data_IF_851527758630
#
_entry.id   IF_851527758630
#
_cell.length_a   1.000
_cell.length_b   1.000
_cell.length_c   1.000
_cell.angle_alpha   90.00
_cell.angle_beta   90.00
_cell.angle_gamma   90.00
#
_symmetry.space_group_name_H-M   'P 1'
#
loop_
_entity.id
_entity.type
_entity.pdbx_description
1 polymer ?
#
# COMPACT_ATOMS: atom_id res chain seq x y z
N UNK A 1 41.86 -21.34 28.59
CA UNK A 1 41.32 -21.51 27.17
C UNK A 1 40.07 -22.45 26.15
N UNK A 2 39.86 -23.42 27.46
CA UNK A 2 39.05 -24.24 26.84
C UNK A 2 37.58 -23.80 26.94
N UNK A 3 37.12 -22.62 27.92
CA UNK A 3 36.21 -22.54 27.92
C UNK A 3 35.15 -21.38 26.28
N UNK A 4 36.04 -21.01 25.93
CA UNK A 4 35.92 -20.22 24.41
C UNK A 4 35.54 -21.10 23.19
N UNK A 5 35.36 -22.46 23.07
CA UNK A 5 35.36 -23.47 22.45
C UNK A 5 33.75 -23.65 22.83
N UNK A 6 33.39 -23.22 23.74
CA UNK A 6 32.11 -23.76 24.26
C UNK A 6 30.87 -22.72 24.07
N UNK A 7 31.59 -20.83 24.12
CA UNK A 7 30.36 -20.05 23.89
C UNK A 7 30.26 -20.13 22.29
N UNK A 8 31.14 -20.52 21.15
CA UNK A 8 30.99 -20.17 20.17
C UNK A 8 29.70 -21.53 19.54
N UNK A 9 29.28 -22.01 20.03
CA UNK A 9 28.07 -22.72 19.38
C UNK A 9 27.17 -21.94 19.52
N UNK A 10 26.74 -20.97 20.58
CA UNK A 10 25.23 -20.24 21.10
C UNK A 10 24.79 -19.21 20.68
N UNK A 11 25.54 -18.68 19.40
CA UNK A 11 25.37 -17.81 18.93
C UNK A 11 25.35 -16.43 19.79
N UNK A 12 25.86 -16.29 20.76
CA UNK A 12 25.93 -15.36 21.86
C UNK A 12 27.03 -14.26 21.58
N UNK A 13 26.41 -13.07 21.69
CA UNK A 13 28.52 -12.19 21.34
C UNK A 13 28.96 -11.85 22.63
N UNK A 14 29.89 -12.42 22.74
CA UNK A 14 30.86 -12.18 24.23
C UNK A 14 32.43 -11.30 23.51
N UNK A 15 32.73 -10.63 24.55
CA UNK A 15 33.73 -10.45 24.91
C UNK A 15 35.06 -10.92 25.58
N UNK A 16 36.25 -10.65 25.27
CA UNK A 16 37.23 -11.04 25.89
C UNK A 16 37.97 -10.65 26.97
N UNK A 17 38.61 -10.46 28.12
CA UNK A 17 38.78 -9.62 29.01
C UNK A 17 40.05 -9.91 29.71
N UNK A 18 41.54 -9.21 29.35
CA UNK A 18 42.91 -9.81 29.58
C UNK A 18 43.73 -8.80 30.55
N UNK A 19 44.45 -9.22 31.53
CA UNK A 19 44.77 -8.36 32.22
C UNK A 19 46.51 -7.39 31.72
N UNK A 20 46.32 -8.11 30.35
CA UNK A 20 47.52 -7.25 29.52
C UNK A 20 47.34 -7.31 28.47
N UNK A 21 47.98 -6.33 27.53
CA UNK A 21 47.69 -5.95 25.84
C UNK A 21 48.57 -7.16 25.33
N UNK A 22 48.52 -8.40 25.46
CA UNK A 22 49.23 -9.91 24.82
C UNK A 22 48.52 -9.70 23.44
N UNK A 23 48.78 -9.27 22.52
CA UNK A 23 48.46 -9.43 20.84
C UNK A 23 48.14 -10.97 20.42
N UNK A 24 49.00 -11.64 21.47
CA UNK A 24 48.44 -12.94 20.51
C UNK A 24 47.27 -13.46 21.30
N UNK A 25 46.97 -12.99 22.61
CA UNK A 25 45.57 -13.57 22.70
C UNK A 25 44.53 -13.05 22.58
N UNK A 26 44.27 -11.81 22.02
CA UNK A 26 43.81 -10.83 21.16
C UNK A 26 43.20 -11.30 19.80
N UNK A 27 44.01 -12.09 19.19
CA UNK A 27 44.06 -12.49 17.64
C UNK A 27 43.28 -13.57 18.06
N UNK A 28 43.77 -14.69 19.09
CA UNK A 28 42.90 -16.20 19.28
C UNK A 28 41.58 -15.94 19.74
N UNK A 29 41.29 -14.74 20.64
CA UNK A 29 40.20 -14.46 20.96
C UNK A 29 39.29 -14.44 20.11
N UNK A 30 39.15 -13.59 18.83
CA UNK A 30 39.03 -13.21 17.75
C UNK A 30 38.82 -14.38 16.58
N UNK A 31 39.52 -15.24 16.27
CA UNK A 31 39.70 -16.37 15.56
C UNK A 31 38.71 -17.18 16.44
N UNK A 32 38.62 -17.37 17.80
CA UNK A 32 37.56 -17.81 18.36
C UNK A 32 35.91 -17.88 18.50
N UNK A 33 35.88 -16.52 17.95
CA UNK A 33 33.99 -16.34 17.85
C UNK A 33 33.67 -14.87 18.60
N UNK A 34 35.03 -14.20 19.77
CA UNK A 34 34.84 -12.51 20.41
C UNK A 34 34.45 -11.94 19.45
N UNK A 35 33.77 -11.27 20.06
CA UNK A 35 32.98 -9.53 19.14
C UNK A 35 34.66 -8.70 19.78
N UNK A 36 35.32 -8.63 20.62
CA UNK A 36 36.46 -8.14 20.75
C UNK A 36 37.21 -8.28 22.01
N UNK A 37 38.21 -8.03 22.09
CA UNK A 37 39.60 -8.21 23.45
C UNK A 37 39.58 -6.90 24.26
N UNK A 38 39.23 -6.99 25.36
CA UNK A 38 40.14 -5.69 25.84
C UNK A 38 40.86 -6.05 27.02
N UNK A 39 42.68 -5.06 26.95
CA UNK A 39 42.96 -5.19 28.24
C UNK A 39 42.76 -4.42 29.26
N UNK A 40 42.60 -4.92 30.22
CA UNK A 40 42.57 -3.98 31.85
C UNK A 40 43.63 -3.88 32.21
N UNK A 41 43.97 -2.24 33.06
CA UNK A 41 42.63 -1.26 33.29
C UNK A 41 42.59 0.08 32.15
N UNK A 42 43.75 -0.95 30.45
CA UNK A 42 43.84 0.48 29.99
C UNK A 42 42.80 0.65 28.68
N UNK A 43 41.91 -0.45 28.66
CA UNK A 43 40.77 -0.29 27.46
C UNK A 43 39.48 -0.32 28.66
N UNK A 44 39.07 0.09 29.74
CA UNK A 44 38.10 0.18 30.68
C UNK A 44 37.38 1.08 29.93
N UNK A 45 37.62 1.89 29.06
CA UNK A 45 37.00 3.53 28.39
C UNK A 45 36.08 3.17 27.41
N UNK A 46 36.74 1.84 26.38
CA UNK A 46 36.59 1.01 25.33
C UNK A 46 35.67 0.35 25.38
N UNK A 47 35.85 -0.49 26.28
CA UNK A 47 35.09 -2.04 26.72
C UNK A 47 33.17 -1.19 27.51
N UNK A 48 34.06 -0.02 28.01
CA UNK A 48 32.26 0.22 29.04
C UNK A 48 31.74 1.27 27.32
N UNK A 49 32.37 2.18 26.79
CA UNK A 49 31.84 2.50 24.96
C UNK A 49 30.92 1.27 24.25
N UNK A 50 31.97 -0.06 24.50
CA UNK A 50 31.49 -1.59 23.26
C UNK A 50 30.29 -2.05 24.01
N UNK A 51 29.94 -2.05 25.15
CA UNK A 51 29.15 -2.39 26.14
C UNK A 51 27.30 -1.51 25.81
N UNK A 52 28.04 -0.23 25.93
CA UNK A 52 26.89 0.77 25.58
C UNK A 52 26.03 0.28 24.92
N UNK A 53 26.93 0.34 23.85
CA UNK A 53 26.43 0.37 22.31
C UNK A 53 25.74 -1.14 21.87
N UNK A 54 26.10 -1.81 22.50
CA UNK A 54 25.81 -3.02 22.34
C UNK A 54 24.23 -3.11 23.00
N UNK A 55 24.00 -2.72 24.40
CA UNK A 55 22.96 -2.30 25.11
C UNK A 55 21.94 -1.21 24.07
N UNK A 56 22.45 -0.55 23.85
CA UNK A 56 21.46 0.50 22.75
C UNK A 56 21.19 -0.80 21.59
N UNK A 57 22.21 -1.19 20.64
CA UNK A 57 21.42 -2.11 19.72
C UNK A 57 20.44 -3.04 20.11
N UNK A 58 20.75 -4.21 21.16
CA UNK A 58 19.88 -4.97 21.83
C UNK A 58 18.68 -4.47 22.31
N UNK A 59 18.26 -3.08 22.90
CA UNK A 59 17.43 -2.42 23.09
C UNK A 59 16.62 -2.31 21.66
N UNK A 60 17.01 -1.56 20.90
CA UNK A 60 16.44 -1.24 19.36
C UNK A 60 15.40 -2.64 19.14
N UNK A 61 17.06 -3.73 18.78
CA UNK A 61 16.29 -5.15 18.56
C UNK A 61 15.01 -5.45 18.99
N UNK A 62 14.59 -5.26 20.78
CA UNK A 62 13.65 -5.92 21.25
C UNK A 62 12.49 -5.02 20.79
N UNK A 63 12.81 -3.58 21.16
CA UNK A 63 11.70 -2.65 20.72
C UNK A 63 11.19 -3.30 19.69
N UNK A 64 11.93 -3.03 18.80
CA UNK A 64 11.49 -3.80 16.97
C UNK A 64 10.69 -5.16 16.92
N UNK A 65 11.03 -6.11 17.82
CA UNK A 65 10.54 -7.11 18.14
C UNK A 65 9.11 -6.92 18.29
N UNK A 66 8.97 -6.41 19.45
CA UNK A 66 7.78 -6.56 20.18
C UNK A 66 6.96 -5.63 19.15
N UNK A 67 7.11 -4.13 18.43
CA UNK A 67 6.22 -3.45 17.74
C UNK A 67 6.09 -3.96 16.39
N UNK A 68 6.87 -5.72 15.69
CA UNK A 68 6.09 -6.42 14.91
C UNK A 68 5.42 -7.42 15.17
N UNK A 69 5.37 -7.93 16.58
CA UNK A 69 4.73 -8.69 17.40
C UNK A 69 2.95 -7.73 17.64
N UNK A 70 3.04 -6.79 17.92
CA UNK A 70 1.92 -5.64 17.78
C UNK A 70 1.16 -5.67 17.26
N UNK A 71 1.92 -5.22 15.84
CA UNK A 71 1.54 -5.17 14.32
C UNK A 71 1.31 -6.66 13.49
N UNK A 72 1.76 -7.96 14.14
CA UNK A 72 1.09 -9.12 13.92
C UNK A 72 -0.42 -9.89 14.04
N UNK A 73 -0.27 -8.79 15.37
CA UNK A 73 -1.71 -9.08 15.83
C UNK A 73 -2.87 -7.96 15.44
N UNK A 74 -2.36 -6.50 15.00
CA UNK A 74 -3.27 -5.55 14.31
C UNK A 74 -3.54 -5.65 13.18
N UNK A 75 -2.57 -6.25 12.15
CA UNK A 75 -2.25 -6.30 10.86
C UNK A 75 -1.80 -7.05 10.09
N UNK A 76 -1.85 -8.58 11.05
CA UNK A 76 -1.69 -9.81 10.30
C UNK A 76 -2.56 -10.38 9.89
N UNK A 77 -2.83 -11.49 8.71
CA UNK A 77 -3.46 -12.89 8.39
C UNK A 77 -5.01 -12.27 8.88
N UNK A 78 -4.53 -12.87 10.33
CA UNK A 78 -6.27 -12.10 11.51
C UNK A 78 -7.15 -11.29 11.28
N UNK A 79 -6.66 -10.26 11.10
CA UNK A 79 -6.72 -8.33 11.02
C UNK A 79 -7.68 -8.33 9.40
N UNK A 80 -7.38 -9.64 8.39
CA UNK A 80 -8.09 -10.14 7.36
C UNK A 80 -9.67 -10.48 7.05
N UNK A 81 -10.59 -9.95 7.57
CA UNK A 81 -11.78 -10.49 7.80
C UNK A 81 -12.59 -11.06 6.55
N UNK A 82 -12.89 -12.28 6.67
CA UNK A 82 -13.71 -13.31 5.26
C UNK A 82 -13.74 -14.72 6.15
N UNK A 83 -14.84 -15.15 4.92
CA UNK A 83 -15.06 -16.44 5.02
C UNK A 83 -15.23 -17.20 3.80
N UNK A 84 -15.10 -16.40 2.56
CA UNK A 84 -15.42 -17.19 1.23
C UNK A 84 -13.92 -17.60 1.14
N UNK A 85 -14.73 -18.78 0.46
CA UNK A 85 -13.58 -19.95 -0.27
C UNK A 85 -12.09 -18.55 -1.29
N UNK A 86 -13.01 -17.95 -2.23
CA UNK A 86 -11.92 -17.16 -2.96
C UNK A 86 -11.06 -16.12 -2.35
N UNK A 87 -11.42 -15.81 -1.26
CA UNK A 87 -10.48 -15.12 -0.09
C UNK A 87 -9.47 -15.97 0.72
N UNK A 88 -10.27 -17.35 1.06
CA UNK A 88 -9.38 -18.11 1.87
C UNK A 88 -8.15 -18.43 1.21
N UNK A 89 -8.12 -19.25 0.10
CA UNK A 89 -7.61 -19.27 -0.91
C UNK A 89 -6.25 -18.17 -1.20
N UNK A 90 -6.44 -17.03 -1.26
CA UNK A 90 -5.59 -16.11 -1.54
C UNK A 90 -4.93 -15.78 -0.28
N UNK A 91 -5.28 -16.24 1.13
CA UNK A 91 -4.66 -16.03 2.10
C UNK A 91 -3.96 -16.89 2.47
N UNK A 92 -3.96 -18.11 2.18
CA UNK A 92 -3.39 -19.68 2.43
C UNK A 92 -2.30 -19.30 1.72
N UNK A 93 -1.91 -18.61 0.03
CA UNK A 93 -1.16 -18.66 -0.84
C UNK A 93 0.01 -17.25 -0.59
N UNK A 94 -0.60 -16.37 0.39
CA UNK A 94 -0.05 -15.53 0.92
C UNK A 94 0.90 -15.64 2.14
N UNK A 95 0.22 -16.70 2.87
CA UNK A 95 1.16 -16.99 4.10
C UNK A 95 2.31 -18.58 3.74
N UNK A 96 2.25 -18.97 2.67
CA UNK A 96 3.36 -19.59 1.91
C UNK A 96 4.51 -18.79 1.41
N UNK A 97 3.81 -18.04 0.68
CA UNK A 97 4.79 -16.55 0.13
C UNK A 97 5.56 -15.75 1.22
N UNK A 98 4.93 -15.47 2.67
CA UNK A 98 5.42 -14.75 3.52
C UNK A 98 6.33 -15.23 4.24
N UNK A 99 6.88 -16.67 4.22
CA UNK A 99 7.77 -17.73 4.82
C UNK A 99 9.35 -17.63 3.91
N UNK A 100 9.10 -16.54 2.65
CA UNK A 100 10.11 -16.54 1.84
C UNK A 100 10.45 -15.56 2.05
N UNK A 101 12.07 -14.99 2.92
CA UNK A 101 12.60 -13.66 2.55
C UNK A 101 12.23 -12.01 1.34
N UNK A 102 13.12 -13.17 0.53
CA UNK A 102 12.96 -12.23 -1.03
C UNK A 102 12.13 -12.00 -1.65
N UNK A 103 11.18 -12.84 -1.69
CA UNK A 103 10.12 -12.96 -3.20
C UNK A 103 9.63 -11.82 -2.82
N UNK A 104 9.46 -11.53 -4.09
CA UNK A 104 8.79 -10.23 -4.78
C UNK A 104 7.12 -11.03 -4.90
N UNK A 105 6.54 -9.73 -4.52
CA UNK A 105 5.18 -10.20 -4.93
C UNK A 105 4.40 -8.99 -5.06
N UNK A 106 3.46 -9.33 -6.22
CA UNK A 106 2.47 -8.40 -7.27
C UNK A 106 0.79 -8.77 -6.41
N UNK A 107 0.19 -7.71 -5.65
CA UNK A 107 -1.16 -7.95 -5.50
C UNK A 107 -2.18 -7.26 -6.22
N UNK A 108 -2.68 -8.07 -7.03
CA UNK A 108 -4.06 -7.16 -7.75
C UNK A 108 -5.12 -7.36 -7.01
N UNK A 109 -6.04 -6.42 -7.51
CA UNK A 109 -7.58 -6.23 -7.06
C UNK A 109 -7.84 -5.04 -7.22
N UNK A 110 -9.52 -4.76 -7.09
CA UNK A 110 -10.28 -3.34 -7.12
C UNK A 110 -9.60 -2.61 -5.93
N UNK A 111 -9.87 -1.62 -6.25
CA UNK A 111 -9.65 -0.13 -4.89
C UNK A 111 -10.91 -0.93 -3.47
N UNK A 112 -10.04 -0.73 -3.08
CA UNK A 112 -10.66 -1.10 -1.58
C UNK A 112 -10.89 -2.61 -1.07
N UNK A 113 -10.02 -3.24 -1.66
CA UNK A 113 -10.26 -4.67 -1.29
C UNK A 113 -9.82 -4.93 -0.42
N UNK A 114 -8.39 -3.98 0.05
CA UNK A 114 -7.48 -4.81 1.18
C UNK A 114 -6.20 -5.12 1.35
N UNK A 115 -5.75 -4.26 -0.24
CA UNK A 115 -4.37 -4.62 -0.88
C UNK A 115 -3.26 -4.45 0.28
N UNK A 116 -3.35 -2.97 1.16
CA UNK A 116 -3.06 -2.56 1.83
C UNK A 116 -2.26 -4.07 3.21
N UNK A 117 -3.54 -4.00 3.83
CA UNK A 117 -3.68 -5.24 4.32
C UNK A 117 -2.63 -6.41 4.43
N UNK A 118 -3.58 -7.35 3.21
CA UNK A 118 -2.28 -8.14 2.95
C UNK A 118 -0.86 -7.96 2.70
N UNK A 119 -0.24 -6.99 1.98
CA UNK A 119 0.81 -6.27 1.99
C UNK A 119 1.54 -6.26 3.41
N UNK A 120 0.93 -5.99 4.37
CA UNK A 120 0.95 -5.99 6.12
C UNK A 120 1.50 -7.23 6.22
N UNK A 121 0.28 -7.95 6.14
CA UNK A 121 0.45 -8.95 6.68
C UNK A 121 1.72 -9.94 5.61
N UNK A 122 1.88 -9.59 5.13
CA UNK A 122 3.12 -10.43 4.15
C UNK A 122 4.51 -10.00 4.99
N UNK A 123 4.69 -8.59 5.04
CA UNK A 123 6.03 -8.45 5.64
C UNK A 123 5.88 -8.83 7.34
N UNK A 124 4.65 -8.99 8.51
CA UNK A 124 5.14 -8.99 9.58
C UNK A 124 5.13 -10.60 10.12
N UNK A 125 4.48 -11.22 8.70
CA UNK A 125 4.53 -12.94 8.83
C UNK A 125 5.40 -13.33 7.94
N UNK A 126 6.58 -12.35 7.93
CA UNK A 126 7.78 -13.01 6.84
C UNK A 126 9.19 -12.75 8.19
N UNK A 127 10.30 -13.53 7.73
CA UNK A 127 11.85 -13.18 8.45
C UNK A 127 12.00 -11.80 8.28
N UNK A 128 11.70 -11.62 8.15
CA UNK A 128 11.52 -9.74 7.91
C UNK A 128 10.67 -8.37 9.25
N UNK A 129 9.81 -9.37 9.83
CA UNK A 129 8.75 -9.00 10.68
C UNK A 129 9.38 -8.05 11.38
N UNK A 130 10.62 -7.97 12.06
CA UNK A 130 11.20 -7.10 12.69
C UNK A 130 11.92 -5.60 12.17
N UNK A 131 12.18 -5.64 10.97
CA UNK A 131 12.77 -4.58 10.09
C UNK A 131 11.44 -3.57 9.64
N UNK A 132 12.28 -2.59 8.91
CA UNK A 132 11.24 -1.68 8.57
C UNK A 132 10.04 -1.97 7.41
N UNK A 133 9.15 -1.79 7.66
CA UNK A 133 7.88 -1.92 6.60
C UNK A 133 7.62 -0.33 6.11
N UNK A 134 8.42 -0.33 4.59
CA UNK A 134 8.04 1.01 4.35
C UNK A 134 7.39 1.69 3.28
N UNK A 135 6.25 2.13 3.40
CA UNK A 135 5.00 2.68 2.25
C UNK A 135 5.26 3.60 1.50
N UNK A 136 4.67 3.60 0.03
CA UNK A 136 5.12 4.38 -0.41
C UNK A 136 3.69 4.20 -1.51
N UNK A 137 2.51 5.21 -1.70
CA UNK A 137 1.85 5.29 -2.79
C UNK A 137 2.08 6.31 -3.94
N UNK A 138 2.12 5.50 -5.05
CA UNK A 138 2.70 5.93 -6.36
C UNK A 138 1.82 6.92 -7.24
N UNK A 139 0.32 7.00 -6.68
CA UNK A 139 -0.31 7.87 -7.20
C UNK A 139 -0.31 9.10 -6.42
N UNK A 140 -0.15 9.02 -5.17
CA UNK A 140 -0.22 10.26 -4.45
C UNK A 140 1.16 10.96 -4.43
N UNK A 141 2.08 11.03 -5.03
CA UNK A 141 2.88 12.03 -5.14
C UNK A 141 3.39 12.42 -6.31
N UNK A 142 3.54 13.76 -6.83
CA UNK A 142 3.81 14.00 -7.99
C UNK A 142 4.91 13.75 -8.68
N UNK A 143 4.89 13.34 -9.65
CA UNK A 143 6.23 12.11 -10.53
C UNK A 143 7.69 12.80 -10.14
N UNK A 144 7.63 14.71 -10.06
CA UNK A 144 9.00 15.13 -10.02
C UNK A 144 9.41 15.17 -8.61
N UNK A 145 8.59 14.63 -7.59
CA UNK A 145 8.91 14.17 -6.06
C UNK A 145 9.08 12.90 -5.99
N UNK A 146 8.52 11.91 -6.58
CA UNK A 146 8.32 10.71 -6.61
C UNK A 146 9.87 9.54 -6.68
N UNK A 147 10.30 10.35 -6.98
CA UNK A 147 11.94 10.12 -8.12
C UNK A 147 12.73 10.01 -6.50
N UNK A 148 12.74 11.41 -6.12
CA UNK A 148 13.75 11.93 -4.92
C UNK A 148 13.16 11.35 -3.37
N UNK A 149 11.92 10.50 -3.36
CA UNK A 149 11.34 9.92 -2.28
C UNK A 149 11.89 8.45 -2.08
N UNK A 150 12.01 7.64 -3.18
CA UNK A 150 12.01 6.81 -3.53
C UNK A 150 13.90 6.54 -3.62
N UNK A 151 14.72 7.03 -4.22
CA UNK A 151 16.03 6.76 -4.33
C UNK A 151 16.84 7.96 -3.35
N UNK A 152 16.33 8.69 -3.18
CA UNK A 152 17.25 9.98 -2.31
C UNK A 152 17.52 11.35 -3.37
N UNK A 153 18.32 11.95 -2.47
CA UNK A 153 18.81 13.21 -3.62
C UNK A 153 20.03 13.43 -2.77
N UNK A 154 21.38 14.48 -3.06
CA UNK A 154 22.11 14.40 -2.84
C UNK A 154 22.02 16.32 -2.77
N UNK A 155 22.48 16.83 -2.31
CA UNK A 155 22.81 18.22 -1.80
C UNK A 155 23.11 18.98 -3.35
N UNK A 156 21.92 20.28 -3.88
CA UNK A 156 21.92 20.72 -5.36
C UNK A 156 21.57 19.72 -6.24
N UNK A 157 20.70 18.58 -6.42
CA UNK A 157 20.94 17.90 -7.07
C UNK A 157 19.18 18.61 -7.97
N UNK A 158 18.61 19.31 -7.46
CA UNK A 158 17.36 20.19 -7.99
C UNK A 158 16.92 21.86 -7.19
N UNK A 159 16.56 22.54 -8.27
CA UNK A 159 16.19 23.54 -7.00
C UNK A 159 15.36 23.56 -6.15
N UNK A 160 15.62 23.96 -4.94
CA UNK A 160 15.36 23.50 -3.31
C UNK A 160 16.10 22.14 -2.60
N UNK A 161 17.08 21.40 -3.42
CA UNK A 161 17.71 20.43 -2.38
C UNK A 161 18.77 21.26 -1.91
N UNK A 162 18.75 21.46 -0.34
CA UNK A 162 19.69 22.51 0.96
C UNK A 162 20.51 21.66 1.22
N UNK A 163 19.71 20.37 1.52
CA UNK A 163 20.32 19.06 2.05
C UNK A 163 20.18 17.55 1.08
N UNK A 164 21.40 16.64 1.09
CA UNK A 164 21.40 15.34 1.33
C UNK A 164 19.95 14.39 2.26
N UNK A 165 18.99 13.93 0.72
CA UNK A 165 17.77 12.99 1.86
C UNK A 165 18.21 11.61 1.51
N UNK A 166 18.41 10.90 2.38
CA UNK A 166 18.24 9.29 2.04
C UNK A 166 17.09 8.90 1.40
N UNK A 167 17.02 7.99 0.19
CA UNK A 167 15.35 7.77 -0.10
C UNK A 167 15.00 6.46 0.79
N UNK A 168 13.58 6.25 0.31
CA UNK A 168 13.19 5.16 1.36
C UNK A 168 13.32 3.81 0.95
N UNK A 169 14.26 3.20 -0.89
CA UNK A 169 14.60 2.42 -0.52
C UNK A 169 15.75 2.18 0.48
N UNK A 170 16.76 3.27 0.74
CA UNK A 170 18.04 3.63 1.50
C UNK A 170 17.20 2.47 3.18
N UNK A 171 16.23 4.14 3.03
CA UNK A 171 15.41 3.52 4.79
C UNK A 171 15.12 2.45 5.25
N UNK A 172 14.39 1.33 4.21
CA UNK A 172 13.99 0.24 4.33
C UNK A 172 15.05 -0.65 3.76
N UNK A 173 16.39 -0.76 4.34
CA UNK A 173 17.07 -1.64 4.30
C UNK A 173 17.42 -2.87 4.88
N UNK A 174 17.13 -4.09 4.98
CA UNK A 174 17.28 -5.35 5.52
C UNK A 174 15.31 -5.46 5.72
N UNK A 175 14.57 -4.66 5.13
CA UNK A 175 13.04 -4.60 5.26
C UNK A 175 12.33 -4.51 3.79
N UNK A 176 11.08 -4.31 4.04
CA UNK A 176 10.32 -4.27 3.27
C UNK A 176 9.78 -3.23 2.60
N UNK A 177 9.96 -2.68 1.08
CA UNK A 177 8.86 -1.56 0.59
C UNK A 177 7.83 -2.12 0.01
N UNK A 178 6.57 -1.51 0.28
CA UNK A 178 5.35 -1.42 -0.19
C UNK A 178 5.22 -0.21 -1.21
N UNK A 179 5.18 -0.88 -2.35
CA UNK A 179 5.47 0.00 -3.45
C UNK A 179 3.73 -0.17 -3.96
N UNK A 180 2.50 0.84 -3.24
CA UNK A 180 0.79 0.90 -3.72
C UNK A 180 0.79 1.46 -4.58
N UNK A 181 -0.41 1.40 -5.58
CA UNK A 181 -0.35 1.60 -7.27
C UNK A 181 0.61 2.06 -7.62
N UNK A 182 1.82 0.92 -8.04
CA UNK A 182 2.60 0.29 -8.68
C UNK A 182 2.33 0.79 -10.20
N UNK A 183 1.06 0.41 -10.48
CA UNK A 183 0.74 0.49 -12.23
C UNK A 183 0.39 2.46 -12.53
N UNK A 184 0.69 3.53 -11.57
CA UNK A 184 0.63 4.43 -11.77
C UNK A 184 2.36 4.84 -11.79
N UNK A 185 3.30 4.22 -12.01
CA UNK A 185 4.65 4.93 -11.54
C UNK A 185 4.89 5.25 -12.93
N UNK A 186 5.42 6.41 -12.93
CA UNK A 186 5.99 7.19 -14.26
C UNK A 186 6.46 6.32 -15.20
N UNK A 187 6.75 6.29 -16.27
CA UNK A 187 7.74 5.38 -17.44
C UNK A 187 9.33 5.96 -17.28
N UNK A 188 9.50 6.95 -16.76
CA UNK A 188 10.81 7.63 -16.84
C UNK A 188 11.42 6.55 -15.23
N UNK A 189 10.68 6.58 -14.32
CA UNK A 189 10.94 6.05 -12.59
C UNK A 189 11.38 4.58 -13.37
N UNK A 190 10.42 3.56 -14.05
CA UNK A 190 10.48 2.39 -14.14
C UNK A 190 11.98 1.61 -14.58
N UNK A 191 12.89 1.71 -15.41
CA UNK A 191 13.70 1.51 -15.15
C UNK A 191 14.90 1.99 -14.69
N UNK A 192 14.64 2.71 -13.17
CA UNK A 192 15.22 3.00 -12.27
C UNK A 192 15.46 1.97 -11.26
N UNK A 193 13.95 1.81 -11.21
CA UNK A 193 13.43 0.58 -10.50
C UNK A 193 14.02 -0.53 -10.79
N UNK A 194 13.27 -1.31 -12.04
CA UNK A 194 14.37 -2.56 -12.22
C UNK A 194 15.58 -2.49 -11.64
N UNK A 195 16.47 -1.62 -12.22
CA UNK A 195 17.59 -1.38 -11.90
C UNK A 195 17.83 -1.77 -10.29
N UNK A 196 17.27 -1.31 -9.50
CA UNK A 196 17.27 -1.62 -8.21
C UNK A 196 17.07 -2.60 -7.66
N UNK A 197 16.09 -3.67 -8.72
CA UNK A 197 15.33 -4.88 -7.98
C UNK A 197 16.50 -6.05 -8.19
N UNK A 198 17.27 -5.93 -9.58
CA UNK A 198 18.17 -6.54 -10.31
C UNK A 198 19.65 -6.25 -9.77
N UNK A 199 19.99 -5.22 -9.08
CA UNK A 199 21.44 -4.79 -8.98
C UNK A 199 21.67 -4.98 -7.59
N UNK A 200 20.34 -4.79 -6.53
CA UNK A 200 20.10 -4.41 -5.51
C UNK A 200 20.82 -2.96 -5.03
N UNK A 201 21.09 -1.92 -6.11
CA UNK A 201 21.81 -1.30 -6.13
C UNK A 201 21.11 0.32 -6.01
N UNK A 202 21.04 0.87 -5.41
CA UNK A 202 20.55 2.69 -5.78
C UNK A 202 21.37 3.56 -5.91
N UNK A 203 21.01 4.50 -6.52
CA UNK A 203 21.90 6.06 -6.98
C UNK A 203 20.58 7.13 -6.82
N UNK A 204 21.21 8.18 -5.86
CA UNK A 204 20.54 9.17 -5.77
C UNK A 204 20.40 10.37 -6.59
N UNK A 205 19.69 11.00 -6.79
CA UNK A 205 19.66 12.09 -7.91
C UNK A 205 20.64 12.76 -7.61
N UNK A 206 21.10 13.32 -8.48
CA UNK A 206 22.52 14.13 -8.32
C UNK A 206 23.75 13.21 -8.17
N UNK A 207 23.52 12.10 -7.71
CA UNK A 207 24.18 11.71 -6.93
C UNK A 207 25.49 10.33 -8.15
N UNK A 208 26.99 10.47 -8.01
CA UNK A 208 27.55 9.30 -8.65
C UNK A 208 27.81 8.35 -8.17
N UNK A 209 27.77 7.84 -6.56
CA UNK A 209 27.85 6.79 -6.10
C UNK A 209 26.97 5.92 -6.00
N UNK A 210 26.67 4.37 -5.85
CA UNK A 210 26.22 3.63 -5.78
C UNK A 210 26.11 3.35 -4.40
N UNK A 211 24.71 2.78 -4.30
CA UNK A 211 24.58 2.22 -2.47
C UNK A 211 23.70 0.94 -2.48
N UNK A 212 24.72 0.06 -1.99
CA UNK A 212 23.87 -1.42 -1.91
C UNK A 212 22.34 -1.27 -0.97
N UNK A 213 21.17 -1.97 -1.03
CA UNK A 213 19.87 -2.42 -0.66
C UNK A 213 19.61 -3.40 -0.65
N UNK A 214 19.59 -4.01 0.88
CA UNK A 214 18.91 -5.48 0.14
C UNK A 214 17.19 -4.93 1.05
N UNK A 215 16.45 -5.12 0.13
CA UNK A 215 15.36 -4.74 0.51
C UNK A 215 13.87 -6.08 -0.42
N UNK A 216 12.67 -6.38 0.05
CA UNK A 216 12.11 -7.14 -0.34
C UNK A 216 10.80 -6.09 -0.63
N UNK A 217 10.46 -6.19 -1.77
CA UNK A 217 9.53 -5.17 -2.47
C UNK A 217 8.12 -6.23 -2.85
N UNK A 218 7.06 -5.75 -2.58
CA UNK A 218 5.76 -5.84 -2.74
C UNK A 218 4.69 -4.82 -3.12
N UNK A 219 4.55 -4.90 -4.27
CA UNK A 219 3.71 -4.45 -5.32
C UNK A 219 2.30 -4.39 -5.05
N UNK A 220 1.58 -3.16 -5.04
CA UNK A 220 0.05 -3.34 -5.27
C UNK A 220 -0.63 -2.68 -6.74
N UNK A 221 -1.39 -3.12 -7.56
CA UNK A 221 -2.11 -2.41 -8.75
C UNK A 221 -3.44 -2.80 -8.56
N UNK A 222 -4.18 -1.56 -9.05
CA UNK A 222 -5.90 -1.49 -9.20
C UNK A 222 -5.78 -1.74 -10.93
N UNK A 223 -5.00 -1.68 -11.13
CA UNK A 223 -4.59 -1.42 -12.59
C UNK A 223 -4.72 -2.80 -13.12
N UNK A 224 -5.11 -3.28 -14.80
CA UNK A 224 -4.76 -4.54 -15.29
C UNK A 224 -3.48 -4.03 -16.14
N UNK A 225 -2.32 -4.29 -15.27
CA UNK A 225 -0.46 -3.99 -15.92
C UNK A 225 -0.51 -4.89 -17.07
N UNK A 226 -1.45 -6.05 -17.51
CA UNK A 226 -1.08 -6.44 -18.88
C UNK A 226 -1.54 -5.38 -19.93
N UNK A 227 -2.96 -5.15 -19.83
CA UNK A 227 -3.00 -3.74 -20.42
C UNK A 227 -2.46 -2.79 -20.71
N UNK A 228 -1.87 -2.23 -19.73
CA UNK A 228 -1.27 -1.00 -19.14
C UNK A 228 0.04 -0.99 -20.45
N UNK A 229 0.78 -2.36 -20.49
CA UNK A 229 1.78 -3.01 -21.13
C UNK A 229 1.65 -2.54 -22.83
N UNK A 230 0.60 -3.23 -22.82
CA UNK A 230 -0.22 -2.70 -24.48
C UNK A 230 -0.20 -1.19 -24.62
N UNK A 231 -0.42 -0.41 -23.69
CA UNK A 231 -0.46 0.95 -24.41
C UNK A 231 0.65 1.73 -23.93
N UNK A 232 1.73 0.82 -23.73
CA UNK A 232 3.02 1.25 -23.61
C UNK A 232 3.36 2.43 -22.37
N UNK A 233 2.27 2.22 -21.43
CA UNK A 233 2.11 3.13 -19.82
C UNK A 233 2.93 2.75 -18.88
N UNK A 234 3.36 1.02 -19.30
CA UNK A 234 3.92 0.00 -18.05
C UNK A 234 5.30 -0.76 -19.12
N UNK A 235 6.48 -0.79 -18.49
CA UNK A 235 7.19 -1.38 -18.78
C UNK A 235 6.88 -3.22 -18.86
N UNK A 236 7.27 -4.29 -19.90
CA UNK A 236 7.09 -5.45 -19.62
C UNK A 236 8.32 -6.07 -18.83
N UNK A 237 9.17 -5.83 -19.28
CA UNK A 237 10.39 -6.16 -18.75
C UNK A 237 10.18 -5.93 -16.91
N UNK A 238 9.92 -4.48 -16.23
CA UNK A 238 9.59 -4.29 -14.92
C UNK A 238 8.70 -5.37 -14.33
N UNK A 239 6.91 -5.21 -15.35
CA UNK A 239 6.33 -6.55 -14.90
C UNK A 239 6.57 -8.10 -14.68
N UNK A 240 7.55 -8.48 -15.63
CA UNK A 240 8.20 -9.66 -15.46
C UNK A 240 8.82 -10.04 -13.76
N UNK A 241 9.80 -8.50 -13.72
CA UNK A 241 10.71 -9.23 -12.67
C UNK A 241 9.77 -8.57 -11.17
N UNK A 242 8.74 -7.99 -11.38
CA UNK A 242 7.53 -7.85 -10.26
C UNK A 242 6.66 -8.73 -9.89
N UNK A 243 6.24 -9.67 -10.64
CA UNK A 243 5.42 -10.90 -11.26
C UNK A 243 5.61 -11.84 -10.76
N UNK A 244 6.66 -12.10 -9.62
CA UNK A 244 6.93 -13.40 -9.91
C UNK A 244 6.40 -14.12 -8.83
N UNK A 245 5.18 -13.34 -7.51
CA UNK A 245 3.66 -14.05 -7.13
C UNK A 245 2.92 -13.05 -7.45
N UNK A 246 1.81 -13.74 -8.14
CA UNK A 246 0.54 -12.98 -8.30
C UNK A 246 -0.28 -13.07 -7.23
N UNK A 247 -0.93 -11.73 -6.17
CA UNK A 247 -2.20 -12.48 -5.65
C UNK A 247 -3.09 -11.93 -5.81
N UNK A 248 -4.26 -12.17 -6.35
CA UNK A 248 -5.33 -11.65 -6.82
C UNK A 248 -6.40 -11.28 -5.86
N UNK A 249 -6.48 -10.73 -5.09
CA UNK A 249 -7.54 -10.26 -4.15
C UNK A 249 -8.88 -9.97 -4.61
N UNK A 250 -9.86 -10.52 -4.59
CA UNK A 250 -11.46 -11.13 -5.22
C UNK A 250 -11.94 -9.40 -4.53
N UNK A 251 -12.62 -9.00 -5.35
CA UNK A 251 -13.68 -8.08 -5.48
C UNK A 251 -14.81 -8.19 -4.55
N UNK A 252 -15.29 -7.63 -3.70
CA UNK A 252 -16.12 -7.70 -2.41
C UNK A 252 -17.68 -8.62 -2.83
N UNK A 253 -17.86 -8.33 -4.13
CA UNK A 253 -19.27 -9.34 -4.41
C UNK A 253 -18.69 -10.32 -4.87
N UNK A 254 -17.95 -11.10 -5.25
CA UNK A 254 -17.11 -12.30 -5.33
C UNK A 254 -17.05 -13.17 -3.55
N UNK A 255 -17.24 -12.23 -2.63
CA UNK A 255 -16.71 -13.12 -1.67
C UNK A 255 -18.00 -13.03 -1.11
N UNK A 256 -18.46 -14.42 -1.19
CA UNK A 256 -20.08 -14.75 -0.81
C UNK A 256 -20.02 -15.27 0.83
N UNK A 257 -20.80 -14.40 1.27
CA UNK A 257 -21.18 -14.52 2.94
C UNK A 257 -20.11 -13.21 3.82
N UNK A 258 -19.00 -12.76 2.72
CA UNK A 258 -18.44 -11.59 3.45
C UNK A 258 -18.99 -10.49 3.58
N UNK A 259 -19.86 -9.76 3.08
CA UNK A 259 -20.51 -8.69 3.20
C UNK A 259 -21.06 -8.52 4.50
N UNK A 260 -22.16 -9.34 5.18
CA UNK A 260 -22.72 -9.40 6.33
C UNK A 260 -21.37 -9.62 7.18
N UNK A 261 -20.88 -10.61 7.19
CA UNK A 261 -19.16 -10.84 8.59
C UNK A 261 -18.86 -9.35 8.41
N UNK A 262 -18.49 -8.11 7.28
CA UNK A 262 -17.73 -7.11 7.47
C UNK A 262 -18.36 -6.00 8.19
N UNK A 263 -19.78 -6.41 7.47
CA UNK A 263 -20.80 -4.89 8.05
C UNK A 263 -21.32 -5.61 9.47
N UNK A 264 -21.30 -6.88 10.37
CA UNK A 264 -21.18 -6.62 11.37
C UNK A 264 -20.29 -6.18 12.37
N UNK A 265 -18.93 -6.94 11.62
CA UNK A 265 -17.53 -6.46 12.30
C UNK A 265 -17.39 -5.23 12.53
N UNK A 266 -17.81 -3.81 11.22
CA UNK A 266 -17.66 -3.21 11.57
C UNK A 266 -18.73 -2.13 12.55
N UNK A 267 -19.62 -2.32 13.05
CA UNK A 267 -21.04 -1.97 13.42
C UNK A 267 -20.29 -2.21 14.78
N UNK A 268 -19.70 -3.26 14.80
CA UNK A 268 -19.23 -3.37 16.69
C UNK A 268 -18.45 -2.52 16.93
N UNK A 269 -17.11 -2.80 15.83
CA UNK A 269 -16.35 -1.82 16.17
C UNK A 269 -16.47 -0.28 16.10
N UNK A 270 -16.87 -0.08 15.31
CA UNK A 270 -17.37 2.09 15.05
C UNK A 270 -18.10 2.22 16.10
N UNK A 271 -19.37 1.31 16.49
CA UNK A 271 -20.17 1.67 18.11
C UNK A 271 -19.33 1.50 19.18
N UNK A 272 -18.72 0.94 19.38
CA UNK A 272 -17.34 0.93 20.21
C UNK A 272 -16.55 2.40 20.08
N UNK A 273 -16.33 2.81 19.30
CA UNK A 273 -14.81 3.74 18.83
C UNK A 273 -15.99 4.84 18.79
N UNK A 274 -16.67 5.24 18.91
CA UNK A 274 -17.61 6.33 19.07
C UNK A 274 -18.95 6.32 20.13
N UNK A 275 -18.57 5.47 21.01
CA UNK A 275 -19.14 5.17 22.77
C UNK A 275 -20.87 5.05 22.18
N UNK A 276 -21.31 4.45 20.48
CA UNK A 276 -22.52 4.22 20.66
C UNK A 276 -23.10 2.89 20.88
N UNK A 277 -24.38 2.96 21.02
CA UNK A 277 -24.78 1.36 21.24
C UNK A 277 -24.77 0.81 19.82
N UNK A 278 -24.20 -0.97 20.08
CA UNK A 278 -24.60 -1.53 19.08
C UNK A 278 -25.60 -1.73 18.27
N UNK A 279 -25.83 -1.50 16.80
CA UNK A 279 -26.98 -2.00 15.91
C UNK A 279 -26.68 -3.03 15.22
N UNK A 280 -28.28 -3.91 15.36
CA UNK A 280 -28.24 -4.95 14.64
C UNK A 280 -28.90 -4.81 13.31
N UNK A 281 -28.45 -5.75 12.46
CA UNK A 281 -28.54 -5.49 11.33
C UNK A 281 -29.69 -6.97 11.05
N UNK A 282 -31.26 -6.23 11.06
CA UNK A 282 -32.42 -6.52 10.31
C UNK A 282 -32.50 -7.55 8.81
N UNK A 283 -33.07 -7.95 8.96
CA UNK A 283 -33.68 -9.39 7.44
C UNK A 283 -33.57 -8.31 6.27
N UNK A 284 -34.24 -7.32 6.19
CA UNK A 284 -33.94 -6.23 5.02
C UNK A 284 -32.72 -5.24 4.85
N UNK A 285 -32.34 -4.82 5.80
CA UNK A 285 -30.89 -4.53 5.49
C UNK A 285 -30.01 -5.75 4.82
N UNK A 286 -29.84 -7.14 5.40
CA UNK A 286 -28.72 -7.80 5.10
C UNK A 286 -29.18 -8.40 3.95
N UNK A 287 -30.15 -8.15 3.02
CA UNK A 287 -30.98 -8.65 2.19
C UNK A 287 -30.54 -7.10 1.02
N UNK A 288 -30.68 -6.01 1.92
CA UNK A 288 -29.84 -5.19 0.39
C UNK A 288 -28.29 -4.84 0.99
N UNK A 289 -27.47 -5.10 1.73
CA UNK A 289 -26.04 -5.31 1.79
C UNK A 289 -25.61 -6.25 0.36
N UNK A 290 -26.47 -7.74 0.73
CA UNK A 290 -26.26 -8.28 -0.34
C UNK A 290 -26.11 -8.10 -1.92
N UNK A 291 -27.42 -7.52 -2.16
CA UNK A 291 -27.71 -7.18 -3.58
C UNK A 291 -27.24 -6.25 -3.88
N UNK A 292 -26.23 -5.06 -2.87
CA UNK A 292 -25.47 -3.85 -3.33
C UNK A 292 -23.94 -4.47 -4.36
N UNK A 293 -23.37 -4.02 -5.42
CA UNK A 293 -22.11 -4.64 -6.05
C UNK A 293 -20.88 -4.30 -5.64
N UNK A 294 -20.85 -3.37 -5.04
CA UNK A 294 -19.73 -2.75 -3.68
C UNK A 294 -18.53 -2.55 -4.32
N UNK A 295 -18.68 -1.27 -5.52
CA UNK A 295 -17.54 -0.80 -6.81
C UNK A 295 -16.50 -0.44 -5.97
N UNK A 296 -17.00 0.09 -4.36
CA UNK A 296 -15.68 0.60 -4.02
C UNK A 296 -15.30 -0.63 -2.71
N UNK A 297 -15.79 -1.91 -2.83
CA UNK A 297 -15.33 -3.02 -2.05
C UNK A 297 -15.29 -2.60 -0.81
N UNK A 298 -14.56 -3.51 0.52
CA UNK A 298 -14.56 -2.67 1.78
C UNK A 298 -14.37 -1.42 2.29
N UNK A 299 -14.05 -0.65 1.78
CA UNK A 299 -13.40 0.69 1.56
C UNK A 299 -15.27 1.37 1.54
N UNK A 300 -15.76 1.37 0.80
CA UNK A 300 -17.42 1.43 0.56
C UNK A 300 -18.13 1.24 1.23
N UNK A 301 -18.13 0.07 2.00
CA UNK A 301 -19.10 -0.90 2.69
C UNK A 301 -18.51 -0.14 4.13
N UNK A 302 -17.05 -0.06 4.91
CA UNK A 302 -17.07 0.71 5.71
C UNK A 302 -17.88 1.96 6.00
N UNK A 303 -17.32 2.98 5.35
CA UNK A 303 -17.80 4.40 5.28
C UNK A 303 -19.21 4.65 5.26
N UNK A 304 -20.02 3.33 4.40
CA UNK A 304 -21.96 2.93 4.46
C UNK A 304 -22.21 2.51 5.93
N UNK A 305 -21.83 1.96 6.51
CA UNK A 305 -22.29 1.63 8.08
C UNK A 305 -21.51 2.66 9.04
N UNK A 306 -20.02 3.61 8.95
CA UNK A 306 -20.00 4.55 9.69
C UNK A 306 -20.61 5.51 9.21
N UNK A 307 -21.28 5.89 8.34
CA UNK A 307 -22.41 7.18 8.28
C UNK A 307 -23.75 6.64 8.46
N UNK A 308 -24.17 5.18 8.49
CA UNK A 308 -25.57 4.91 8.96
C UNK A 308 -25.28 5.28 10.69
N UNK A 309 -24.03 4.32 11.09
CA UNK A 309 -24.16 4.72 12.68
C UNK A 309 -24.03 6.16 13.38
N UNK A 310 -23.89 6.86 12.81
CA UNK A 310 -23.65 8.15 13.14
C UNK A 310 -24.75 8.93 13.06
N UNK A 311 -25.58 9.01 11.75
CA UNK A 311 -26.78 9.34 11.35
C UNK A 311 -27.88 9.06 11.79
N UNK A 312 -27.87 7.60 11.68
CA UNK A 312 -29.62 7.15 12.57
C UNK A 312 -29.33 7.15 13.93
N UNK A 313 -31.09 6.59 14.24
CA UNK A 313 -31.16 6.85 15.60
C UNK A 313 -30.71 5.82 16.47
N UNK A 314 -30.05 5.91 17.74
CA UNK A 314 -29.68 4.71 18.52
C UNK A 314 -29.85 3.72 18.56
N UNK A 315 -29.25 2.24 18.28
CA UNK A 315 -30.01 1.18 18.42
C UNK A 315 -30.53 0.69 16.60
N UNK A 316 -30.80 1.51 16.07
CA UNK A 316 -31.36 1.17 14.35
C UNK A 316 -30.41 1.22 13.03
N UNK A 317 -29.64 0.85 12.08
CA UNK A 317 -29.66 1.28 11.54
C UNK A 317 -29.81 1.10 9.98
N UNK A 318 -29.87 2.66 9.87
CA UNK A 318 -30.78 2.93 8.70
C UNK A 318 -29.74 3.27 7.49
N UNK A 319 -29.60 2.55 6.86
CA UNK A 319 -28.79 2.11 5.30
C UNK A 319 -30.08 3.06 4.26
N UNK A 320 -30.30 4.27 4.37
CA UNK A 320 -31.10 5.13 3.44
C UNK A 320 -30.31 5.21 2.00
N UNK A 321 -29.17 5.73 2.07
CA UNK A 321 -28.47 5.59 1.18
C UNK A 321 -27.46 4.25 -0.65
N UNK A 322 -28.18 2.96 0.67
CA UNK A 322 -27.62 1.82 -0.21
C UNK A 322 -28.11 1.93 -1.83
N UNK A 323 -28.55 3.47 -2.31
CA UNK A 323 -28.89 3.31 -3.99
C UNK A 323 -28.52 4.96 -4.34
N UNK A 324 -27.77 5.86 -2.94
CA UNK A 324 -27.39 7.00 -3.30
C UNK A 324 -25.98 7.04 -3.28
N UNK A 325 -25.32 5.96 -3.61
CA UNK A 325 -23.70 5.79 -4.09
C UNK A 325 -23.95 6.87 -4.90
N UNK A 326 -23.99 7.93 -5.30
CA UNK A 326 -23.13 8.85 -6.10
C UNK A 326 -21.88 8.33 -6.32
N UNK A 327 -21.88 7.12 -7.39
CA UNK A 327 -21.18 6.96 -8.59
C UNK A 327 -21.69 8.61 -9.16
N UNK A 328 -20.90 9.71 -8.97
CA UNK A 328 -20.04 10.56 -10.52
C UNK A 328 -19.71 9.83 -11.02
N UNK A 329 -20.60 9.08 -11.81
CA UNK A 329 -20.24 8.46 -13.17
C UNK A 329 -19.16 9.35 -13.70
N UNK A 330 -17.73 8.52 -13.38
CA UNK A 330 -16.50 8.87 -14.04
C UNK A 330 -16.86 8.07 -15.98
N UNK A 331 -18.12 7.36 -16.01
CA UNK A 331 -18.74 7.05 -17.46
C UNK A 331 -19.43 8.74 -17.50
N UNK A 332 -18.52 9.61 -17.69
CA UNK A 332 -18.65 10.67 -18.85
C UNK A 332 -19.01 9.48 -19.99
N UNK A 333 -19.89 9.51 -20.51
CA UNK A 333 -20.37 8.46 -21.57
C UNK A 333 -19.73 9.48 -22.42
N UNK A 334 -18.66 8.96 -23.08
CA UNK A 334 -17.67 10.23 -24.05
C UNK A 334 -18.63 10.62 -25.46
N UNK A 335 -19.36 12.00 -25.59
CA UNK A 335 -19.84 12.25 -26.46
C UNK A 335 -19.34 11.31 -27.86
N UNK A 336 -20.46 10.94 -28.38
CA UNK A 336 -20.14 9.86 -29.48
C UNK A 336 -19.08 11.01 -30.76
N UNK A 337 -17.87 10.29 -30.37
CA UNK A 337 -16.83 11.46 -31.30
C UNK A 337 -15.71 9.79 -31.85
N UNK A 338 -15.47 9.89 -32.70
CA UNK A 338 -16.11 10.61 -33.72
C UNK A 338 -17.17 10.25 -34.71
N UNK A 339 -18.08 11.40 -34.72
CA UNK A 339 -19.60 11.07 -34.94
C UNK A 339 -20.01 12.51 -35.81
N UNK A 340 -20.95 12.44 -36.58
CA UNK A 340 -21.30 13.67 -37.46
C UNK A 340 -21.99 14.68 -36.27
N UNK A 341 -21.78 16.34 -36.44
CA UNK A 341 -21.97 17.02 -35.31
C UNK A 341 -23.84 17.25 -34.51
N UNK A 342 -24.17 16.53 -35.57
CA UNK A 342 -25.99 16.48 -34.86
C UNK A 342 -25.81 15.79 -34.34
N UNK A 343 -25.43 14.49 -33.98
CA UNK A 343 -25.39 13.37 -33.09
C UNK A 343 -24.57 14.09 -32.13
N UNK A 344 -23.55 14.31 -31.89
CA UNK A 344 -22.75 14.76 -30.80
C UNK A 344 -23.54 16.47 -30.19
N UNK A 345 -24.03 16.94 -30.79
CA UNK A 345 -25.33 18.33 -30.42
C UNK A 345 -26.09 17.58 -29.36
N UNK A 346 -26.61 16.49 -30.17
CA UNK A 346 -28.23 15.84 -29.57
C UNK A 346 -27.64 14.78 -28.58
N UNK A 347 -26.58 14.62 -28.20
CA UNK A 347 -25.81 13.78 -26.98
C UNK A 347 -25.60 14.96 -25.91
N UNK A 348 -25.00 15.63 -26.41
CA UNK A 348 -24.53 17.30 -25.29
C UNK A 348 -25.97 17.55 -24.75
N UNK A 349 -27.37 18.28 -25.55
CA UNK A 349 -28.09 17.95 -25.45
C UNK A 349 -29.21 17.15 -24.36
N UNK A 350 -29.72 16.30 -24.65
CA UNK A 350 -30.15 15.00 -23.60
C UNK A 350 -29.60 14.83 -22.58
N UNK A 351 -27.76 14.94 -22.56
CA UNK A 351 -27.63 15.23 -21.24
C UNK A 351 -27.65 16.01 -20.49
N UNK A 352 -27.34 17.39 -21.26
CA UNK A 352 -27.51 18.49 -20.26
C UNK A 352 -28.73 18.33 -19.80
N UNK A 353 -30.12 18.16 -20.62
CA UNK A 353 -31.12 18.11 -19.98
C UNK A 353 -31.75 16.87 -18.63
N UNK A 354 -30.68 16.31 -18.37
CA UNK A 354 -30.68 14.94 -17.53
C UNK A 354 -30.09 15.83 -16.45
N UNK A 355 -28.84 16.58 -16.44
CA UNK A 355 -27.68 17.22 -15.62
C UNK A 355 -28.71 18.73 -14.70
N UNK A 356 -29.63 18.81 -15.97
CA UNK A 356 -30.55 20.11 -15.10
C UNK A 356 -31.91 19.45 -14.76
N UNK A 357 -31.90 18.55 -14.50
CA UNK A 357 -33.66 17.75 -14.03
C UNK A 357 -34.55 18.00 -14.66
N UNK A 358 -34.46 18.04 -16.08
CA UNK A 358 -35.64 18.30 -17.34
C UNK A 358 -35.77 20.16 -17.62
N UNK A 359 -35.41 20.61 -16.34
CA UNK A 359 -35.23 22.22 -16.86
C UNK A 359 -34.51 22.63 -18.11
N UNK A 360 -35.29 22.80 -19.19
CA UNK A 360 -34.72 23.58 -20.60
C UNK A 360 -34.45 24.97 -20.06
N UNK A 361 -34.89 25.85 -19.22
CA UNK A 361 -34.14 26.85 -19.41
C UNK A 361 -32.44 27.12 -18.79
N UNK A 362 -32.37 25.97 -17.64
CA UNK A 362 -31.04 25.97 -16.89
C UNK A 362 -30.33 25.24 -17.93
N UNK A 363 -30.69 24.08 -19.12
CA UNK A 363 -30.06 23.16 -19.40
C UNK A 363 -29.42 24.42 -20.71
N UNK A 364 -30.24 25.34 -21.40
CA UNK A 364 -29.75 26.08 -22.25
C UNK A 364 -28.77 27.10 -22.23
N UNK A 365 -29.16 27.76 -20.76
CA UNK A 365 -28.01 28.62 -20.03
C UNK A 365 -26.61 27.89 -20.34
N UNK A 366 -26.95 26.83 -19.52
CA UNK A 366 -25.43 25.94 -19.50
C UNK A 366 -24.16 25.58 -20.73
N UNK A 367 -25.41 25.19 -21.82
CA UNK A 367 -24.72 24.89 -23.00
C UNK A 367 -24.24 26.23 -23.85
N UNK A 368 -25.17 27.44 -23.13
CA UNK A 368 -24.60 28.81 -23.47
C UNK A 368 -25.25 28.43 -25.50
N UNK A 369 -26.43 28.01 -25.56
CA UNK A 369 -27.65 28.32 -26.61
C UNK A 369 -28.67 29.26 -26.52
N UNK A 370 -29.17 29.82 -26.59
CA UNK A 370 -30.62 29.62 -26.72
C UNK A 370 -31.94 28.38 -26.40
N UNK A 371 -33.02 29.11 -25.59
CA UNK A 371 -34.23 28.01 -25.16
C UNK A 371 -34.42 27.63 -26.81
N UNK A 372 -34.95 28.61 -27.40
CA UNK A 372 -35.74 28.19 -29.25
C UNK A 372 -34.58 26.98 -29.67
N UNK A 373 -33.19 26.97 -29.38
CA UNK A 373 -32.49 27.43 -30.26
C UNK A 373 -32.33 25.26 -29.30
N UNK A 374 -32.66 25.23 -28.05
CA UNK A 374 -32.26 24.05 -27.25
C UNK A 374 -33.40 23.01 -28.11
N UNK A 375 -34.74 23.96 -28.16
CA UNK A 375 -36.06 23.17 -28.38
C UNK A 375 -35.97 22.57 -29.50
N UNK A 376 -35.18 23.22 -30.91
CA UNK A 376 -35.34 22.50 -32.28
C UNK A 376 -34.35 21.35 -32.17
N UNK A 377 -33.27 21.44 -31.35
CA UNK A 377 -32.24 19.83 -30.97
C UNK A 377 -32.99 19.08 -30.46
N UNK A 378 -34.15 19.11 -29.38
CA UNK A 378 -35.23 18.30 -29.28
C UNK A 378 -35.95 17.63 -29.59
N UNK A 379 -36.76 18.43 -30.68
CA UNK A 379 -37.42 18.02 -31.72
C UNK A 379 -36.99 17.71 -32.87
N UNK A 380 -35.76 17.31 -33.03
CA UNK A 380 -34.99 16.52 -34.20
C UNK A 380 -35.22 17.53 -35.32
N UNK A 381 -35.50 18.98 -35.65
CA UNK A 381 -35.61 19.97 -36.55
C UNK A 381 -34.38 20.23 -36.69
N UNK A 382 -33.38 19.83 -37.80
CA UNK A 382 -32.37 20.60 -37.98
C UNK A 382 -31.99 21.42 -38.81
N UNK A 383 -30.80 22.13 -38.19
CA UNK A 383 -30.90 23.10 -38.73
C UNK A 383 -29.77 22.57 -40.30
N UNK A 384 -30.83 23.11 -41.63
CA UNK A 384 -30.07 23.29 -42.79
C UNK A 384 -30.64 24.85 -42.67
N UNK A 385 -29.49 25.51 -42.28
CA UNK A 385 -28.60 26.44 -42.95
C UNK A 385 -27.50 27.19 -42.35
#
# INVERSE_FOLDING_TARGET
MDYLATLSPLSIPFYVIGASGDHRLAVAALQRGARDYFALPDDLGLLRRSLERQRTESRGRRAAERFAEDERESSGFGAIIGRSVALRQVIEQARRVAQHRDVTVLIGGETGTGKELLARALHYHSPRAAAPFVEINCAAIPANLLESELFGHERGAFTGAVAAKPGLLELAHGGTVFLDEIGNLPLELQPKLLRALETREIRRVGGQSSRKVDVRIIGASHVDLPAAIARGEFREDLFYRLNVVALLLPPLRAREGDVELLAETFITRLAAQYGLPPALLDLETRSRLRAHPWPGNVRELRNVIERALVLSTPGHLELEDLGASRVIPESGGELPFPAPLRTITQAAVERMLRLAHGNKSEAARRLGISRPRLQRIIEGLGEDE
#
